data_IF_333440933571
#
_entry.id   IF_333440933571
#
_cell.length_a   1.000
_cell.length_b   1.000
_cell.length_c   1.000
_cell.angle_alpha   90.00
_cell.angle_beta   90.00
_cell.angle_gamma   90.00
#
_symmetry.space_group_name_H-M   'P 1'
#
loop_
_entity.id
_entity.type
_entity.pdbx_description
1 polymer ?
#
# COMPACT_ATOMS: atom_id res chain seq x y z
N UNK A 1 27.82 -7.93 -8.30
CA UNK A 1 26.61 -8.10 -7.47
C UNK A 1 25.30 -8.05 -9.05
N UNK A 2 24.76 -9.43 -9.19
CA UNK A 2 23.64 -9.17 -10.44
C UNK A 2 22.75 -8.17 -10.10
N UNK A 3 22.42 -7.36 -10.95
CA UNK A 3 21.12 -6.45 -11.06
C UNK A 3 20.00 -6.70 -10.77
N UNK A 4 19.55 -6.40 -9.71
CA UNK A 4 17.82 -6.98 -9.27
C UNK A 4 17.41 -6.95 -10.83
N UNK A 5 16.40 -7.73 -11.30
CA UNK A 5 15.44 -7.59 -12.47
C UNK A 5 14.64 -6.34 -12.00
N UNK A 6 14.83 -5.31 -13.53
CA UNK A 6 13.96 -4.04 -13.39
C UNK A 6 12.64 -4.45 -13.78
N UNK A 7 11.51 -5.69 -13.38
CA UNK A 7 10.60 -6.62 -14.49
C UNK A 7 9.40 -6.02 -13.78
N UNK A 8 8.77 -5.08 -14.21
CA UNK A 8 7.33 -5.05 -13.73
C UNK A 8 6.47 -6.44 -14.42
N UNK A 9 6.20 -6.99 -13.42
CA UNK A 9 5.14 -8.08 -13.53
C UNK A 9 4.23 -7.18 -13.29
N UNK A 10 3.10 -7.87 -14.35
CA UNK A 10 1.49 -7.49 -14.78
C UNK A 10 1.20 -9.10 -14.44
N UNK A 11 -0.02 -9.08 -13.67
CA UNK A 11 -0.91 -9.75 -12.92
C UNK A 11 -1.87 -10.28 -13.65
N UNK A 12 -2.35 -11.23 -13.80
CA UNK A 12 -3.79 -11.93 -14.48
C UNK A 12 -4.55 -10.95 -13.91
N UNK A 13 -5.94 -10.30 -14.23
CA UNK A 13 -7.06 -9.71 -13.75
C UNK A 13 -7.57 -10.82 -13.05
N UNK A 14 -7.78 -11.84 -13.11
CA UNK A 14 -8.40 -12.60 -12.15
C UNK A 14 -7.91 -12.37 -10.68
N UNK A 15 -6.48 -11.51 -10.63
CA UNK A 15 -6.05 -12.03 -8.98
C UNK A 15 -6.09 -11.21 -8.00
N UNK A 16 -6.66 -12.31 -7.01
CA UNK A 16 -7.12 -11.20 -5.85
C UNK A 16 -5.63 -10.72 -4.74
N UNK A 17 -5.65 -9.63 -4.56
CA UNK A 17 -4.40 -8.40 -4.15
C UNK A 17 -3.97 -9.00 -2.98
N UNK A 18 -4.74 -8.78 -1.76
CA UNK A 18 -4.20 -9.72 -0.40
C UNK A 18 -3.84 -11.07 -0.65
N UNK A 19 -4.50 -12.03 -1.26
CA UNK A 19 -3.88 -13.41 -1.71
C UNK A 19 -2.58 -13.41 -2.51
N UNK A 20 -2.70 -12.54 -3.18
CA UNK A 20 -1.60 -12.60 -4.04
C UNK A 20 -0.31 -12.04 -3.08
N UNK A 21 -0.77 -10.75 -2.44
CA UNK A 21 0.44 -10.11 -1.44
C UNK A 21 0.83 -11.05 -0.01
N UNK A 22 -0.10 -12.03 0.03
CA UNK A 22 0.02 -12.90 0.98
C UNK A 22 1.03 -14.34 0.72
N UNK A 23 0.71 -14.80 -0.38
CA UNK A 23 1.99 -15.70 -1.33
C UNK A 23 3.23 -15.05 -1.58
N UNK A 24 3.14 -13.88 -1.67
CA UNK A 24 4.39 -12.79 -2.00
C UNK A 24 5.26 -13.02 -0.84
N UNK A 25 4.59 -12.61 0.54
CA UNK A 25 5.25 -12.76 1.64
C UNK A 25 6.11 -13.84 1.99
N UNK A 26 5.30 -15.00 1.88
CA UNK A 26 5.35 -16.53 2.05
C UNK A 26 6.23 -16.59 1.76
N UNK A 27 6.35 -16.39 0.01
CA UNK A 27 7.73 -17.29 -0.76
C UNK A 27 9.13 -16.43 -0.13
N UNK A 28 8.98 -15.01 0.17
CA UNK A 28 10.16 -14.52 0.34
C UNK A 28 10.21 -15.04 1.91
N UNK A 29 9.43 -15.00 3.08
CA UNK A 29 10.00 -15.24 4.06
C UNK A 29 9.29 -16.46 4.63
N UNK A 30 9.61 -17.45 4.45
CA UNK A 30 8.95 -18.45 4.84
C UNK A 30 9.39 -18.78 6.76
N UNK A 31 8.04 -19.69 7.31
CA UNK A 31 7.87 -19.67 8.58
C UNK A 31 7.59 -18.64 9.63
N UNK A 32 7.94 -17.92 10.44
CA UNK A 32 6.94 -17.53 11.51
C UNK A 32 8.18 -16.19 11.47
N UNK A 33 7.28 -15.06 11.38
CA UNK A 33 8.21 -13.80 11.02
C UNK A 33 7.57 -12.66 11.77
N UNK A 34 8.49 -11.63 11.94
CA UNK A 34 8.38 -10.08 12.59
C UNK A 34 7.71 -9.34 12.21
N UNK A 35 6.90 -8.85 12.09
CA UNK A 35 6.21 -8.02 11.51
C UNK A 35 5.87 -6.45 12.04
N UNK A 36 6.18 -5.36 11.06
CA UNK A 36 6.06 -4.15 11.26
C UNK A 36 4.60 -3.95 10.58
N UNK A 37 3.51 -3.71 11.10
CA UNK A 37 2.17 -2.90 10.70
C UNK A 37 2.99 -1.61 10.45
N UNK A 38 2.68 -0.88 9.62
CA UNK A 38 2.62 0.58 9.26
C UNK A 38 1.13 0.95 8.87
N UNK A 39 0.47 1.81 9.65
CA UNK A 39 -0.74 2.19 9.08
C UNK A 39 -2.09 1.59 9.04
N UNK A 40 -1.92 0.37 10.55
CA UNK A 40 -2.75 -0.17 10.88
C UNK A 40 -3.75 0.07 11.52
N UNK A 41 -4.15 1.32 11.91
CA UNK A 41 -4.95 2.01 12.96
C UNK A 41 -6.72 2.58 11.80
N UNK A 42 -6.41 2.61 10.67
CA UNK A 42 -7.43 2.26 10.37
C UNK A 42 -8.96 1.36 9.69
N UNK A 43 -8.02 -0.14 10.42
CA UNK A 43 -8.84 -1.24 10.58
C UNK A 43 -9.86 -1.68 9.25
N UNK A 44 -9.74 -0.84 7.64
CA UNK A 44 -10.64 -1.57 6.91
C UNK A 44 -10.21 -2.49 5.88
N UNK A 45 -9.30 -2.93 6.30
CA UNK A 45 -8.77 -4.24 5.71
C UNK A 45 -8.31 -5.49 6.70
N UNK A 46 -8.92 -6.52 6.67
CA UNK A 46 -8.78 -8.14 7.09
C UNK A 46 -7.22 -8.55 7.05
N UNK A 47 -6.32 -7.95 6.10
CA UNK A 47 -5.74 -8.64 5.55
C UNK A 47 -3.93 -8.58 6.81
N UNK A 48 -3.78 -7.90 7.73
CA UNK A 48 -3.42 -7.56 8.80
C UNK A 48 -3.49 -9.07 9.86
N UNK A 49 -4.87 -9.04 10.31
CA UNK A 49 -5.61 -10.13 10.45
C UNK A 49 -4.94 -11.55 10.02
N UNK A 50 -4.98 -11.72 8.52
CA UNK A 50 -4.60 -12.84 8.15
C UNK A 50 -2.99 -13.25 8.14
N UNK A 51 -2.06 -12.11 8.20
CA UNK A 51 -1.22 -12.19 8.44
C UNK A 51 -0.43 -12.53 9.96
N UNK A 52 -1.25 -12.30 11.01
CA UNK A 52 -1.10 -12.63 12.35
C UNK A 52 -0.87 -14.15 12.41
N UNK A 53 -1.51 -15.07 11.75
CA UNK A 53 -1.00 -16.60 12.05
C UNK A 53 0.61 -17.04 11.73
N UNK A 54 0.85 -16.32 11.52
CA UNK A 54 2.70 -16.36 10.33
C UNK A 54 3.35 -15.45 11.31
N UNK A 55 2.77 -14.50 12.12
CA UNK A 55 3.62 -13.84 12.81
C UNK A 55 3.95 -14.02 13.98
N UNK A 56 5.02 -14.37 14.69
CA UNK A 56 5.70 -14.59 15.84
C UNK A 56 5.40 -13.06 16.96
N UNK A 57 5.60 -11.75 16.33
CA UNK A 57 5.57 -10.85 16.34
C UNK A 57 4.76 -10.11 15.99
N UNK A 58 4.01 -8.88 16.40
CA UNK A 58 3.14 -8.04 14.95
C UNK A 58 3.31 -6.06 15.81
N UNK A 59 4.20 -5.52 15.75
CA UNK A 59 3.79 -4.61 16.08
C UNK A 59 3.70 -3.39 14.95
N UNK A 60 2.28 -2.56 15.46
CA UNK A 60 1.50 -1.76 14.45
C UNK A 60 2.02 -0.33 14.94
N UNK A 61 2.57 0.51 14.01
CA UNK A 61 2.50 2.21 13.43
C UNK A 61 1.60 2.63 13.38
N UNK A 62 1.09 3.95 13.57
CA UNK A 62 -0.29 4.81 12.49
C UNK A 62 -0.69 5.68 13.73
N UNK A 63 -0.77 7.07 12.70
CA UNK A 63 -0.78 8.62 13.58
C UNK A 63 -2.39 8.14 13.87
N UNK A 64 -3.28 7.48 13.68
CA UNK A 64 -4.47 7.41 14.50
C UNK A 64 -4.51 6.51 15.26
N UNK A 65 -5.34 6.81 16.54
CA UNK A 65 -5.37 6.21 17.89
C UNK A 65 -5.44 4.66 17.58
N UNK A 66 -6.90 4.65 16.64
CA UNK A 66 -7.16 2.95 16.61
C UNK A 66 -5.89 1.91 16.26
N UNK A 67 -4.96 1.85 16.36
CA UNK A 67 -3.54 1.31 16.14
C UNK A 67 -3.68 0.32 17.53
N UNK A 68 -3.98 1.72 18.61
CA UNK A 68 -3.95 1.11 20.29
C UNK A 68 -4.69 0.08 20.60
N UNK A 69 -5.60 -0.30 19.99
CA UNK A 69 -7.03 -1.55 20.02
C UNK A 69 -7.08 -2.47 19.15
N UNK A 70 -6.03 -2.46 17.81
CA UNK A 70 -5.97 -3.70 17.06
C UNK A 70 -5.95 -5.37 17.70
N UNK A 71 -6.73 -6.03 17.96
CA UNK A 71 -6.78 -7.06 18.69
C UNK A 71 -5.74 -8.11 18.09
N UNK A 72 -5.21 -8.19 16.66
CA UNK A 72 -4.00 -9.02 15.90
C UNK A 72 -2.61 -8.17 16.38
N UNK A 73 -2.38 -7.31 16.76
CA UNK A 73 -1.15 -6.53 17.34
C UNK A 73 -0.51 -6.90 18.74
N UNK A 74 0.62 -7.47 19.07
CA UNK A 74 1.68 -7.55 20.26
C UNK A 74 1.36 -6.13 20.97
N UNK A 75 1.63 -5.26 20.00
CA UNK A 75 1.60 -3.74 20.24
C UNK A 75 1.86 -2.95 19.56
N UNK A 76 1.03 -1.95 19.73
CA UNK A 76 0.16 -0.48 19.21
C UNK A 76 1.21 0.81 19.51
N UNK A 77 1.81 1.92 18.54
CA UNK A 77 2.45 2.79 18.72
C UNK A 77 1.63 4.03 18.01
N UNK A 78 0.86 4.85 18.80
CA UNK A 78 0.28 6.49 17.62
C UNK A 78 1.47 6.86 17.22
N UNK A 79 1.68 6.97 16.28
CA UNK A 79 3.04 7.71 16.02
C UNK A 79 3.55 7.82 14.24
N UNK A 80 3.99 8.64 13.64
CA UNK A 80 4.36 8.61 12.63
C UNK A 80 5.77 7.09 12.75
N UNK A 81 5.98 6.44 11.58
CA UNK A 81 6.73 5.73 11.51
C UNK A 81 8.32 6.09 12.00
N UNK A 82 8.23 7.43 11.03
CA UNK A 82 9.58 8.59 11.04
C UNK A 82 10.31 8.67 12.46
N UNK A 83 9.02 8.76 13.39
CA UNK A 83 8.79 9.41 14.67
C UNK A 83 9.37 8.01 15.57
N UNK A 84 8.59 7.23 15.61
CA UNK A 84 9.19 5.54 15.92
C UNK A 84 10.65 5.18 15.46
N UNK A 85 10.54 5.04 14.50
CA UNK A 85 12.45 4.30 14.24
C UNK A 85 13.36 4.45 15.19
N UNK A 86 13.46 5.92 15.70
CA UNK A 86 14.79 6.13 15.96
C UNK A 86 14.83 5.73 17.51
N UNK A 87 13.74 5.29 18.37
CA UNK A 87 13.58 4.65 19.68
C UNK A 87 13.48 3.49 19.36
N UNK A 88 12.91 2.55 18.56
CA UNK A 88 12.77 1.30 18.36
C UNK A 88 14.08 0.10 18.78
N UNK A 89 13.50 -0.29 20.05
CA UNK A 89 14.39 -1.54 20.55
C UNK A 89 14.54 -2.67 19.29
N UNK A 90 13.84 -2.79 18.64
CA UNK A 90 13.65 -4.04 17.53
C UNK A 90 13.66 -4.11 16.12
N UNK A 91 13.89 -4.86 15.44
CA UNK A 91 13.84 -4.69 13.69
C UNK A 91 12.82 -5.99 13.55
N UNK A 92 12.38 -6.10 12.39
CA UNK A 92 11.39 -6.66 11.59
C UNK A 92 11.93 -7.55 10.64
N UNK A 93 11.37 -8.97 10.18
CA UNK A 93 11.44 -9.66 9.01
C UNK A 93 10.84 -8.95 7.55
N UNK A 94 9.61 -8.50 8.22
CA UNK A 94 8.30 -7.76 7.19
C UNK A 94 7.75 -6.34 7.45
N UNK A 95 8.10 -5.19 7.26
CA UNK A 95 7.30 -4.28 7.17
C UNK A 95 6.07 -4.59 5.99
N UNK A 96 4.67 -3.77 6.23
CA UNK A 96 3.54 -3.83 5.98
C UNK A 96 3.16 -2.26 6.05
N UNK A 97 2.75 -1.97 4.44
CA UNK A 97 2.00 -0.83 3.97
C UNK A 97 0.88 -0.83 3.32
N UNK A 98 -0.29 -1.28 3.66
CA UNK A 98 -1.28 -1.60 3.07
C UNK A 98 -2.26 -0.18 3.10
N UNK A 99 -2.40 0.33 1.70
CA UNK A 99 -2.85 1.19 1.55
C UNK A 99 -2.31 2.83 2.13
N UNK A 100 -0.92 2.99 2.16
CA UNK A 100 -0.68 3.83 2.99
C UNK A 100 0.27 5.09 2.42
N UNK A 101 0.60 4.42 1.54
CA UNK A 101 1.62 5.37 0.75
C UNK A 101 1.33 6.38 0.00
N UNK A 102 -0.02 6.17 -0.21
CA UNK A 102 -0.94 7.01 -1.12
C UNK A 102 -0.85 8.97 -0.09
N UNK A 103 -0.55 8.34 1.08
CA UNK A 103 -1.17 9.49 2.35
C UNK A 103 0.66 10.01 2.72
N UNK A 104 1.20 9.63 1.96
CA UNK A 104 3.03 10.01 2.77
C UNK A 104 3.32 11.52 1.79
N UNK A 105 3.90 11.93 3.23
CA UNK A 105 4.30 13.70 2.91
C UNK A 105 5.34 14.02 2.45
N UNK A 106 6.48 12.83 3.42
CA UNK A 106 7.74 13.33 2.90
C UNK A 106 8.55 11.61 2.80
N UNK A 107 8.18 11.13 1.29
CA UNK A 107 8.72 9.83 0.96
C UNK A 107 10.16 9.40 0.86
N UNK A 108 11.26 10.13 1.18
CA UNK A 108 12.51 9.70 1.97
C UNK A 108 12.37 9.19 3.00
N UNK A 109 12.49 10.36 4.11
CA UNK A 109 12.76 9.93 5.73
C UNK A 109 11.42 9.00 5.64
N UNK A 110 10.66 8.49 5.04
CA UNK A 110 9.37 7.35 5.54
C UNK A 110 10.50 6.24 5.15
N UNK A 111 10.14 5.62 3.92
CA UNK A 111 10.83 4.69 3.49
C UNK A 111 12.42 4.54 3.84
N UNK A 112 13.14 5.31 4.87
CA UNK A 112 14.63 5.27 5.02
C UNK A 112 14.45 4.99 6.33
N UNK A 113 13.31 5.43 7.23
CA UNK A 113 12.85 5.18 8.82
C UNK A 113 12.48 3.28 8.84
N UNK A 114 11.45 3.25 7.83
CA UNK A 114 11.36 1.33 7.24
C UNK A 114 12.33 0.53 7.41
N UNK A 115 13.42 1.16 6.35
CA UNK A 115 14.73 0.67 6.18
C UNK A 115 15.30 0.50 7.15
N UNK A 116 15.77 1.41 7.89
CA UNK A 116 16.27 1.14 9.73
C UNK A 116 15.23 -0.33 10.39
N UNK A 117 14.36 0.03 10.48
CA UNK A 117 13.37 -0.81 11.45
C UNK A 117 13.66 -2.34 10.53
N UNK A 118 13.90 -2.62 9.20
CA UNK A 118 13.67 -4.10 8.95
C UNK A 118 15.66 -4.93 9.31
N UNK A 119 15.39 -6.01 9.33
CA UNK A 119 16.56 -7.02 9.39
C UNK A 119 16.91 -6.96 8.45
N UNK A 120 18.52 -6.90 8.37
CA UNK A 120 19.02 -7.55 7.26
C UNK A 120 18.74 -8.78 5.53
N UNK A 121 18.20 -8.61 5.16
CA UNK A 121 17.52 -9.40 4.18
C UNK A 121 15.92 -9.51 4.38
N UNK A 122 15.83 -8.34 5.26
CA UNK A 122 14.47 -8.00 5.76
C UNK A 122 13.72 -7.34 4.32
N UNK A 123 11.92 -7.84 4.22
CA UNK A 123 11.29 -6.88 3.47
C UNK A 123 9.93 -5.79 3.77
N UNK A 124 9.91 -4.60 3.08
CA UNK A 124 8.50 -3.99 2.79
C UNK A 124 7.89 -4.36 1.62
N UNK A 125 6.70 -4.83 2.25
CA UNK A 125 5.63 -5.28 1.11
C UNK A 125 4.55 -4.28 1.63
N UNK A 126 3.98 -3.43 -0.27
CA UNK A 126 2.68 -2.63 -0.03
C UNK A 126 1.36 -2.96 -0.84
N UNK A 127 0.77 -2.36 -0.80
CA UNK A 127 -0.24 -2.17 -2.26
C UNK A 127 -0.91 -0.75 -2.21
N UNK A 128 -0.77 -0.59 -2.63
CA UNK A 128 -1.54 1.50 -3.20
C UNK A 128 -1.90 1.25 -4.60
N UNK A 129 -2.76 2.45 -4.46
CA UNK A 129 -3.66 3.11 -5.99
C UNK A 129 -2.18 3.61 -6.95
N UNK A 130 -2.19 3.05 -7.98
CA UNK A 130 -1.56 4.28 -9.19
C UNK A 130 -2.07 5.50 -9.48
N UNK A 131 -1.30 6.30 -9.40
CA UNK A 131 -1.80 7.49 -9.33
C UNK A 131 -2.07 7.75 -10.82
N UNK A 132 -1.31 7.16 -12.01
CA UNK A 132 -1.71 6.93 -13.46
C UNK A 132 -2.60 6.25 -14.09
N UNK A 133 -3.54 5.99 -12.84
CA UNK A 133 -5.15 5.04 -13.09
C UNK A 133 -6.26 6.44 -13.11
N UNK A 134 -6.85 6.11 -14.22
CA UNK A 134 -8.07 7.71 -14.45
C UNK A 134 -8.77 7.46 -12.51
N UNK A 135 -8.83 6.57 -11.37
CA UNK A 135 -8.76 6.76 -10.08
C UNK A 135 -8.14 7.56 -9.76
N UNK A 136 -6.57 7.16 -9.57
CA UNK A 136 -5.60 7.79 -9.08
C UNK A 136 -5.96 9.35 -9.74
N UNK A 137 -5.54 9.63 -10.81
CA UNK A 137 -5.91 10.66 -11.19
C UNK A 137 -6.76 12.12 -10.38
N UNK A 138 -8.40 11.18 -11.10
CA UNK A 138 -9.22 11.69 -10.16
C UNK A 138 -9.13 11.84 -8.83
N UNK A 139 -8.80 11.46 -7.90
CA UNK A 139 -8.54 11.51 -6.58
C UNK A 139 -7.37 12.40 -6.40
N UNK A 140 -6.45 12.25 -7.20
CA UNK A 140 -5.48 13.59 -6.68
C UNK A 140 -5.57 14.43 -7.39
N UNK A 141 -6.88 15.40 -8.13
CA UNK A 141 -7.23 15.98 -8.66
C UNK A 141 -8.58 16.68 -7.91
N UNK A 142 -8.97 16.06 -7.30
CA UNK A 142 -9.97 16.10 -5.97
C UNK A 142 -9.14 16.77 -4.78
N UNK A 143 -8.33 16.25 -4.43
CA UNK A 143 -7.56 16.40 -3.48
C UNK A 143 -7.20 18.40 -3.35
N UNK A 144 -6.28 17.98 -4.37
CA UNK A 144 -5.62 19.44 -4.97
C UNK A 144 -6.49 20.83 -5.38
N UNK A 145 -7.44 20.24 -5.65
CA UNK A 145 -8.85 21.03 -5.88
C UNK A 145 -9.34 21.49 -4.42
N UNK A 146 -9.11 20.88 -3.56
CA UNK A 146 -10.08 21.19 -2.29
C UNK A 146 -11.50 20.63 -2.16
N UNK A 147 -12.06 19.57 -2.96
CA UNK A 147 -13.56 19.09 -3.21
C UNK A 147 -13.40 17.56 -2.63
N UNK A 148 -12.64 17.20 -2.58
CA UNK A 148 -12.18 15.94 -1.84
C UNK A 148 -12.57 15.08 -0.76
N UNK A 149 -13.03 16.23 0.23
CA UNK A 149 -14.23 15.63 1.28
C UNK A 149 -15.78 15.83 0.59
N UNK A 150 -16.12 16.65 -0.25
CA UNK A 150 -17.26 17.05 -1.15
C UNK A 150 -17.78 15.64 -1.34
N UNK A 151 -16.57 15.23 -2.31
CA UNK A 151 -16.63 14.04 -3.44
C UNK A 151 -17.14 13.26 -2.92
N UNK A 152 -16.23 12.52 -1.75
CA UNK A 152 -16.30 11.61 -0.74
C UNK A 152 -17.75 11.71 -0.19
N UNK A 153 -18.71 12.38 0.49
CA UNK A 153 -20.05 12.42 1.19
C UNK A 153 -20.97 12.19 -0.25
N UNK A 154 -20.82 12.64 -1.30
CA UNK A 154 -21.66 12.23 -2.54
C UNK A 154 -21.47 10.84 -2.73
N UNK A 155 -20.48 10.22 -2.71
CA UNK A 155 -19.56 8.99 -3.42
C UNK A 155 -19.89 7.89 -2.28
N UNK A 156 -20.07 8.26 -1.89
CA UNK A 156 -19.52 6.99 0.01
C UNK A 156 -20.87 7.32 1.14
N UNK A 157 -21.45 6.26 1.53
CA UNK A 157 -21.92 6.21 2.85
C UNK A 157 -21.44 7.06 3.68
N UNK A 158 -22.02 7.58 4.73
CA UNK A 158 -21.28 8.56 5.59
C UNK A 158 -20.39 7.83 7.06
N UNK A 159 -20.96 6.17 7.08
CA UNK A 159 -20.44 5.84 7.97
C UNK A 159 -19.02 5.17 7.97
N UNK A 160 -18.90 5.01 6.59
CA UNK A 160 -17.52 5.34 5.42
C UNK A 160 -16.51 6.09 5.54
N UNK A 161 -17.28 7.48 5.65
CA UNK A 161 -16.02 8.30 5.20
C UNK A 161 -15.78 9.23 6.78
N UNK A 162 -16.51 8.39 8.00
CA UNK A 162 -15.97 8.85 9.44
C UNK A 162 -14.47 8.37 9.72
N UNK A 163 -14.56 7.02 9.02
CA UNK A 163 -13.59 6.15 9.35
C UNK A 163 -12.54 6.41 8.77
N UNK A 164 -11.98 7.33 7.44
CA UNK A 164 -11.28 7.48 6.56
C UNK A 164 -11.01 9.21 6.18
N UNK A 165 -10.04 9.61 7.04
CA UNK A 165 -9.66 11.21 7.28
C UNK A 165 -8.45 11.62 6.98
N UNK A 166 -7.51 10.54 6.34
CA UNK A 166 -6.17 10.88 5.78
C UNK A 166 -6.09 12.04 4.45
N UNK A 167 -5.56 12.81 4.34
CA UNK A 167 -5.79 13.87 3.12
C UNK A 167 -4.91 12.51 2.17
N UNK A 168 -5.08 12.64 0.93
CA UNK A 168 -4.28 11.99 -0.37
C UNK A 168 -2.35 12.68 -0.96
N UNK A 169 -1.83 12.35 -0.86
CA UNK A 169 -0.60 12.76 -1.73
C UNK A 169 0.02 12.69 -2.36
N UNK A 170 -0.07 11.28 -2.65
CA UNK A 170 0.15 10.56 -4.14
C UNK A 170 1.73 10.51 -4.42
N UNK A 171 2.69 10.90 -3.84
CA UNK A 171 3.77 11.52 -3.95
C UNK A 171 5.06 10.03 -4.06
N UNK A 172 4.53 8.95 -4.04
CA UNK A 172 5.10 7.56 -4.23
C UNK A 172 3.95 6.49 -5.13
N UNK A 173 3.34 6.89 -5.40
CA UNK A 173 2.37 5.97 -6.36
C UNK A 173 2.77 5.54 -8.00
N UNK A 174 3.29 5.99 -8.27
CA UNK A 174 3.86 5.60 -9.57
C UNK A 174 5.33 4.54 -9.72
N UNK A 175 5.71 3.82 -10.70
CA UNK A 175 6.27 2.79 -10.62
C UNK A 175 7.84 3.64 -10.52
N UNK A 176 7.82 4.51 -11.70
CA UNK A 176 9.28 4.87 -11.57
C UNK A 176 9.62 6.13 -10.28
N UNK A 177 8.35 6.51 -9.25
CA UNK A 177 8.80 7.49 -8.05
C UNK A 177 9.41 6.13 -7.37
N UNK A 178 8.35 5.55 -6.81
CA UNK A 178 8.18 4.32 -5.86
C UNK A 178 9.86 3.82 -6.08
N UNK A 179 9.83 3.39 -7.29
CA UNK A 179 11.12 2.70 -7.71
C UNK A 179 12.62 3.25 -7.04
N UNK A 180 12.99 5.00 -7.99
CA UNK A 180 13.56 5.71 -7.81
C UNK A 180 13.80 6.17 -6.14
N UNK A 181 12.86 6.17 -5.05
CA UNK A 181 12.79 7.32 -3.85
C UNK A 181 13.52 5.64 -3.02
N UNK A 182 12.79 4.32 -3.12
CA UNK A 182 13.60 3.08 -2.04
C UNK A 182 14.89 2.66 -2.60
N UNK A 183 15.19 3.07 -4.24
CA UNK A 183 16.91 3.20 -3.91
C UNK A 183 17.30 4.03 -3.33
N UNK A 184 17.34 5.64 -3.76
CA UNK A 184 17.56 6.44 -2.84
C UNK A 184 17.74 5.95 -1.11
N UNK A 185 16.41 5.71 -0.62
CA UNK A 185 16.55 5.09 0.64
C UNK A 185 17.59 4.13 1.11
N UNK A 186 18.38 3.73 -0.07
CA UNK A 186 19.38 2.40 0.60
C UNK A 186 18.40 0.95 0.26
N UNK A 187 17.54 0.62 0.13
CA UNK A 187 16.79 -0.41 -0.88
C UNK A 187 17.69 -0.93 -1.74
N UNK A 188 18.22 -2.01 -1.54
CA UNK A 188 18.77 -2.94 -2.46
C UNK A 188 18.33 -3.93 -3.75
N UNK A 189 17.08 -4.24 -3.62
CA UNK A 189 15.82 -4.25 -4.23
C UNK A 189 14.68 -3.76 -3.90
N UNK A 190 13.96 -4.12 -5.52
CA UNK A 190 12.67 -3.35 -5.77
C UNK A 190 12.29 -4.12 -6.91
N UNK A 191 11.03 -4.46 -6.21
CA UNK A 191 10.15 -5.90 -7.06
C UNK A 191 8.67 -4.77 -7.11
N UNK A 192 8.35 -5.19 -8.40
CA UNK A 192 6.92 -4.46 -8.74
C UNK A 192 5.77 -5.21 -9.31
N UNK A 193 4.38 -5.07 -8.94
CA UNK A 193 3.25 -5.65 -9.33
C UNK A 193 2.59 -5.05 -9.97
N UNK A 194 2.01 -5.13 -10.77
CA UNK A 194 0.83 -4.36 -10.76
C UNK A 194 -0.52 -5.26 -11.40
N UNK A 195 -1.70 -4.79 -11.25
CA UNK A 195 -2.80 -5.52 -11.36
C UNK A 195 -3.84 -4.69 -11.45
N UNK A 196 -4.53 -5.06 -12.25
CA UNK A 196 -5.70 -4.30 -13.09
C UNK A 196 -7.46 -5.34 -13.28
N UNK A 197 -7.89 -4.97 -12.16
CA UNK A 197 -9.45 -5.85 -11.92
C UNK A 197 -10.46 -5.57 -12.67
N UNK A 198 -11.13 -6.13 -12.94
CA UNK A 198 -12.27 -5.95 -13.71
C UNK A 198 -13.52 -4.53 -12.78
N UNK A 199 -13.55 -3.83 -12.95
CA UNK A 199 -14.34 -3.33 -12.60
C UNK A 199 -14.13 -2.93 -11.11
N UNK A 200 -12.48 -2.61 -10.61
CA UNK A 200 -11.89 -2.01 -9.58
C UNK A 200 -12.46 -0.35 -9.47
N UNK A 201 -13.04 0.15 -8.24
CA UNK A 201 -13.58 1.73 -8.21
C UNK A 201 -14.71 1.98 -8.87
N UNK A 202 -15.48 0.76 -9.48
CA UNK A 202 -16.87 0.70 -10.04
C UNK A 202 -18.00 1.03 -8.83
N UNK A 203 -17.28 1.34 -7.39
CA UNK A 203 -18.83 1.05 -6.28
C UNK A 203 -18.39 2.85 -6.16
N UNK A 204 -17.47 3.73 -7.14
CA UNK A 204 -17.58 5.12 -6.67
C UNK A 204 -18.08 5.55 -8.02
N UNK A 205 -18.93 4.88 -8.87
CA UNK A 205 -19.84 5.51 -9.99
C UNK A 205 -21.07 4.72 -9.32
N UNK A 206 -22.14 6.23 -10.23
CA UNK A 206 -23.55 5.73 -9.92
C UNK A 206 -23.97 4.18 -11.06
N UNK A 207 -24.94 3.42 -10.11
CA UNK A 207 -25.18 1.82 -10.97
C UNK A 207 -25.56 2.15 -12.57
N UNK A 208 -25.66 3.29 -12.76
CA UNK A 208 -25.87 3.69 -14.50
C UNK A 208 -24.67 3.80 -15.45
N UNK A 209 -23.74 3.89 -14.58
CA UNK A 209 -22.20 4.76 -14.94
C UNK A 209 -21.19 3.26 -14.83
N UNK A 210 -21.34 2.28 -13.88
CA UNK A 210 -20.78 1.31 -13.79
C UNK A 210 -19.86 0.41 -15.14
N UNK A 211 -20.23 0.80 -16.12
CA UNK A 211 -19.93 -0.21 -17.14
C UNK A 211 -18.61 0.86 -17.92
N UNK A 212 -18.27 1.79 -17.67
CA UNK A 212 -17.21 2.78 -17.72
C UNK A 212 -16.18 2.30 -17.02
N UNK A 213 -15.96 1.92 -15.68
CA UNK A 213 -14.38 1.14 -14.97
C UNK A 213 -14.25 -0.32 -16.01
N UNK A 214 -15.27 -0.78 -15.88
CA UNK A 214 -15.39 -2.15 -16.62
C UNK A 214 -14.60 -2.06 -18.23
N UNK A 215 -14.94 -0.96 -18.96
CA UNK A 215 -14.76 -0.91 -20.08
C UNK A 215 -13.37 -0.15 -20.40
N UNK A 216 -13.04 0.48 -19.20
CA UNK A 216 -11.59 0.80 -19.18
C UNK A 216 -10.68 -0.34 -18.96
N UNK A 217 -10.83 -1.10 -17.66
CA UNK A 217 -10.24 -2.27 -17.15
C UNK A 217 -10.20 -2.83 -18.54
N UNK A 218 -11.13 -3.35 -19.18
CA UNK A 218 -10.76 -4.08 -21.33
C UNK A 218 -9.89 -3.96 -21.55
N UNK A 219 -9.76 -2.33 -21.76
CA UNK A 219 -8.92 -1.51 -22.75
C UNK A 219 -7.45 -1.80 -22.24
N UNK A 220 -7.43 -1.17 -21.21
CA UNK A 220 -6.09 -1.12 -20.51
C UNK A 220 -5.17 -2.29 -20.15
N UNK A 221 -5.84 -3.92 -19.90
CA UNK A 221 -5.54 -5.02 -20.18
C UNK A 221 -5.20 -5.68 -21.29
N UNK A 222 -6.46 -4.84 -22.11
CA UNK A 222 -5.77 -5.42 -23.90
C UNK A 222 -4.35 -4.49 -24.51
N UNK A 223 -3.95 -3.29 -24.32
CA UNK A 223 -3.47 -2.57 -24.45
C UNK A 223 -1.82 -3.19 -23.61
N UNK A 224 -1.89 -3.86 -22.43
CA UNK A 224 -0.40 -4.08 -22.27
C UNK A 224 0.21 -3.12 -21.32
N UNK A 225 -0.25 -1.91 -21.20
CA UNK A 225 0.54 -0.64 -20.58
C UNK A 225 0.69 -1.18 -19.13
N UNK A 226 1.19 -1.45 -18.58
CA UNK A 226 1.27 -1.79 -16.48
C UNK A 226 1.52 -0.50 -15.59
N UNK A 227 1.54 0.75 -16.77
CA UNK A 227 2.05 1.83 -15.90
C UNK A 227 0.70 2.79 -16.53
N UNK A 228 -0.30 2.29 -16.48
CA UNK A 228 -1.62 2.46 -16.18
C UNK A 228 -2.61 1.23 -15.52
N UNK A 229 -2.20 0.17 -14.99
CA UNK A 229 -2.99 -0.77 -14.37
C UNK A 229 -3.46 0.11 -12.93
N UNK A 230 -4.15 -0.24 -11.77
CA UNK A 230 -4.65 0.94 -10.68
C UNK A 230 -4.25 0.44 -10.09
N UNK A 231 -3.53 -0.61 -9.64
CA UNK A 231 -3.51 -0.89 -7.64
C UNK A 231 -1.50 -1.41 -8.35
N UNK A 232 -0.76 -0.85 -7.51
CA UNK A 232 0.91 -1.26 -7.75
C UNK A 232 1.22 -2.23 -6.34
N UNK A 233 1.33 -3.82 -6.64
CA UNK A 233 1.87 -4.49 -5.24
C UNK A 233 3.75 -3.99 -5.65
N UNK A 234 4.00 -3.90 -4.48
CA UNK A 234 5.68 -3.50 -4.47
C UNK A 234 6.36 -4.51 -3.00
N UNK A 235 7.55 -5.14 -3.48
CA UNK A 235 8.43 -5.67 -2.14
C UNK A 235 9.90 -4.64 -2.52
N UNK A 236 9.86 -3.75 -0.78
CA UNK A 236 11.69 -3.71 -0.73
C UNK A 236 12.57 -4.29 -0.20
N UNK A 237 13.25 -4.72 -0.50
CA UNK A 237 14.36 -5.85 0.35
C UNK A 237 15.66 -4.69 0.53
N UNK A 238 16.40 -4.93 2.14
CA UNK A 238 17.51 -4.18 2.09
C UNK A 238 18.44 -4.55 2.24
#
# INVERSE_FOLDING_TARGET
>A
MPAVPSEIVRLPAQTQQFPELLEWIDAAHPGHISVLDVGGGGGFYDFPAAIRTRARRMVGVDPDPGVLERPWLDEGHQALVEEYAPGAGERFDVALCVYVVEHVEAPAPFLEAIRSLLEPGGSCFGVTPNLWHYFGLASATAARVGIEDWLLHQLRPAELIEAYHSPVRYRLNTVRRLRSTALAAGFRGVELRVLEQAGMFETYFPPRLRWAPRGYSRIINGWGRPQLFGTLLFRLTT
#
